data_IF_485820674563
#
_entry.id   IF_485820674563
#
_cell.length_a   1.000
_cell.length_b   1.000
_cell.length_c   1.000
_cell.angle_alpha   90.00
_cell.angle_beta   90.00
_cell.angle_gamma   90.00
#
_symmetry.space_group_name_H-M   'P 1'
#
loop_
_entity.id
_entity.type
_entity.pdbx_description
1 polymer ?
#
# COMPACT_ATOMS: atom_id res chain seq x y z
N UNK A 1 14.26 -13.78 -0.72
CA UNK A 1 13.83 -11.90 -0.16
C UNK A 1 14.31 -11.68 -1.28
N UNK A 2 12.91 -10.36 -2.04
CA UNK A 2 13.43 -9.69 -3.23
C UNK A 2 14.86 -8.94 -3.33
N UNK A 3 15.84 -9.47 -3.06
CA UNK A 3 17.14 -8.46 -3.23
C UNK A 3 17.59 -8.64 -4.13
N UNK A 4 16.99 -8.96 -5.64
CA UNK A 4 18.50 -8.66 -6.58
C UNK A 4 19.49 -9.66 -6.69
N UNK A 5 19.94 -10.64 -6.12
CA UNK A 5 20.48 -11.68 -5.94
C UNK A 5 21.76 -11.90 -4.92
N UNK A 6 21.12 -10.86 -3.73
CA UNK A 6 22.10 -10.56 -2.67
C UNK A 6 21.51 -11.35 -1.46
N UNK A 7 22.24 -12.08 -0.74
CA UNK A 7 21.93 -13.13 0.83
C UNK A 7 21.51 -11.36 1.63
N UNK A 8 19.89 -12.31 2.07
CA UNK A 8 19.48 -11.27 2.82
C UNK A 8 19.82 -10.95 3.98
N UNK A 9 20.82 -12.27 4.22
CA UNK A 9 21.43 -11.48 5.78
C UNK A 9 23.48 -11.65 5.44
N UNK A 10 23.81 -10.27 5.61
CA UNK A 10 25.36 -10.69 5.38
C UNK A 10 26.28 -10.07 6.60
N UNK A 11 27.35 -10.60 6.89
CA UNK A 11 27.89 -10.41 8.15
C UNK A 11 28.87 -8.75 7.61
N UNK A 12 28.34 -7.88 8.11
CA UNK A 12 28.67 -6.37 8.16
C UNK A 12 29.05 -5.65 9.24
N UNK A 13 29.56 -4.54 9.44
CA UNK A 13 29.60 -3.51 10.60
C UNK A 13 30.02 -4.05 11.94
N UNK A 14 30.55 -5.42 12.21
CA UNK A 14 30.96 -6.20 13.38
C UNK A 14 29.78 -6.88 13.55
N UNK A 15 28.71 -6.67 13.20
CA UNK A 15 27.40 -7.89 13.24
C UNK A 15 27.26 -7.97 12.10
N UNK A 16 25.45 -8.94 11.76
CA UNK A 16 25.07 -9.51 10.78
C UNK A 16 23.49 -8.00 10.12
N UNK A 17 23.97 -7.54 9.03
CA UNK A 17 23.29 -6.31 8.04
C UNK A 17 21.96 -7.72 7.44
N UNK A 18 20.66 -6.93 7.52
CA UNK A 18 19.69 -7.62 6.98
C UNK A 18 19.05 -6.43 6.37
N UNK A 19 19.28 -7.04 4.84
CA UNK A 19 18.95 -6.55 3.44
C UNK A 19 17.64 -6.99 2.43
N UNK A 20 16.61 -7.76 3.50
CA UNK A 20 15.70 -7.95 3.19
C UNK A 20 14.30 -7.08 2.61
N UNK A 21 13.00 -7.78 2.44
CA UNK A 21 12.16 -6.98 2.33
C UNK A 21 11.12 -7.72 3.50
N UNK A 22 10.07 -6.44 4.30
CA UNK A 22 9.00 -7.18 4.81
C UNK A 22 8.19 -7.30 3.90
N UNK A 23 7.80 -7.23 3.09
CA UNK A 23 6.91 -7.34 2.68
C UNK A 23 7.04 -9.27 2.05
N UNK A 24 5.75 -9.78 2.51
CA UNK A 24 6.00 -10.93 1.46
C UNK A 24 5.16 -11.31 0.58
N UNK A 25 5.18 -11.68 -0.68
CA UNK A 25 4.44 -12.17 -1.99
C UNK A 25 3.42 -12.86 -0.97
N UNK A 26 2.27 -12.77 -1.89
CA UNK A 26 0.89 -13.46 -1.24
C UNK A 26 0.00 -13.15 -1.95
N UNK A 27 -0.44 -15.01 -2.33
CA UNK A 27 -1.11 -14.79 -3.71
C UNK A 27 -2.48 -14.64 -3.57
N UNK A 28 -3.80 -13.90 -3.97
CA UNK A 28 -5.12 -13.21 -3.62
C UNK A 28 -6.03 -14.45 -4.56
N UNK A 29 -6.18 -15.40 -3.67
CA UNK A 29 -7.30 -16.46 -4.53
C UNK A 29 -8.89 -15.17 -4.03
N UNK A 30 -9.69 -16.24 -5.13
CA UNK A 30 -11.08 -15.34 -5.09
C UNK A 30 -12.18 -15.67 -3.95
N UNK A 31 -11.65 -15.96 -2.81
CA UNK A 31 -12.58 -15.90 -1.58
C UNK A 31 -11.73 -14.77 -0.66
N UNK A 32 -11.01 -14.09 -0.68
CA UNK A 32 -10.56 -12.87 0.23
C UNK A 32 -9.07 -13.76 1.12
N UNK A 33 -9.07 -15.20 0.95
CA UNK A 33 -7.66 -15.93 1.20
C UNK A 33 -6.69 -15.13 0.96
N UNK A 34 -5.88 -14.76 1.29
CA UNK A 34 -4.70 -14.52 0.83
C UNK A 34 -3.33 -15.76 1.36
N UNK A 35 -2.85 -16.47 0.35
CA UNK A 35 -2.28 -17.60 1.08
C UNK A 35 -0.49 -17.14 0.58
N UNK A 36 -0.17 -16.60 1.86
CA UNK A 36 1.95 -16.37 1.69
C UNK A 36 2.33 -17.53 1.31
N UNK A 37 3.21 -17.75 0.47
CA UNK A 37 4.36 -19.38 0.06
C UNK A 37 5.50 -19.20 0.21
N UNK A 38 6.36 -17.99 1.02
CA UNK A 38 7.52 -17.70 1.57
C UNK A 38 7.02 -17.48 2.93
N UNK A 39 8.01 -17.86 3.40
CA UNK A 39 8.28 -17.51 5.04
C UNK A 39 9.20 -16.19 5.05
N UNK A 40 8.78 -15.35 6.34
CA UNK A 40 8.97 -14.14 6.18
C UNK A 40 10.72 -14.70 6.99
N UNK A 41 11.51 -13.99 6.60
CA UNK A 41 12.76 -14.32 7.15
C UNK A 41 13.43 -13.79 8.28
N UNK A 42 12.38 -12.12 8.41
CA UNK A 42 12.52 -11.54 9.86
C UNK A 42 11.73 -11.73 10.77
N UNK A 43 10.75 -12.66 10.51
CA UNK A 43 10.07 -13.75 11.69
C UNK A 43 10.77 -14.45 12.22
N UNK A 44 11.23 -15.13 11.20
CA UNK A 44 12.30 -15.93 11.82
C UNK A 44 13.69 -15.90 12.41
N UNK A 45 14.53 -15.19 11.74
CA UNK A 45 15.86 -14.76 12.07
C UNK A 45 16.13 -13.32 12.58
N UNK A 46 14.70 -12.30 12.72
CA UNK A 46 14.96 -11.12 13.24
C UNK A 46 15.26 -10.08 11.96
N UNK A 47 14.66 -8.68 11.83
CA UNK A 47 14.72 -7.73 10.73
C UNK A 47 15.17 -6.87 11.26
N UNK A 48 15.09 -5.46 11.00
CA UNK A 48 15.67 -4.03 11.00
C UNK A 48 14.79 -3.72 12.91
N UNK A 49 15.76 -3.03 13.80
CA UNK A 49 14.63 -2.46 14.56
C UNK A 49 13.46 -1.48 14.66
N UNK A 50 12.96 -1.52 15.75
CA UNK A 50 12.03 -0.72 16.12
C UNK A 50 12.85 0.92 15.77
N UNK A 51 11.97 1.96 15.37
CA UNK A 51 12.40 3.40 15.08
C UNK A 51 12.79 3.88 16.09
N UNK A 52 14.48 4.21 15.85
CA UNK A 52 15.09 5.64 16.21
C UNK A 52 14.12 6.43 16.83
N UNK A 53 14.06 6.24 18.09
CA UNK A 53 13.04 7.72 18.97
C UNK A 53 11.96 7.66 18.62
N UNK A 54 11.51 8.40 18.68
CA UNK A 54 9.57 8.75 18.76
C UNK A 54 9.73 9.77 17.54
N UNK A 55 9.36 8.89 15.91
CA UNK A 55 9.02 9.63 14.94
C UNK A 55 7.97 11.17 14.96
N UNK A 56 8.60 12.50 14.30
CA UNK A 56 7.72 13.55 14.81
C UNK A 56 6.97 13.55 13.43
N UNK A 57 5.68 14.25 14.18
CA UNK A 57 4.58 14.41 12.59
C UNK A 57 5.66 15.73 12.24
N UNK A 58 5.60 15.55 11.15
CA UNK A 58 6.43 16.41 9.73
C UNK A 58 5.82 17.18 9.02
N UNK A 59 3.81 16.89 9.03
CA UNK A 59 2.75 17.08 8.53
C UNK A 59 3.49 18.34 7.22
N UNK A 60 3.53 18.15 6.02
CA UNK A 60 3.86 19.34 5.33
C UNK A 60 2.91 20.10 4.83
N UNK A 61 3.00 22.04 4.78
CA UNK A 61 2.34 22.71 4.24
C UNK A 61 2.37 22.09 2.41
N UNK A 62 0.71 22.34 2.27
CA UNK A 62 0.49 21.94 0.81
C UNK A 62 0.69 23.49 0.31
N UNK A 63 1.16 23.37 -1.32
CA UNK A 63 1.26 24.08 -2.50
C UNK A 63 0.22 23.91 -3.67
N UNK A 64 0.15 24.98 -4.22
CA UNK A 64 -0.23 24.76 -5.28
C UNK A 64 -0.30 23.71 -6.20
N UNK A 65 1.67 22.88 -6.21
CA UNK A 65 1.39 21.96 -6.90
C UNK A 65 1.57 20.69 -6.16
N UNK A 66 0.75 20.90 -5.20
CA UNK A 66 0.60 19.07 -4.09
C UNK A 66 -0.66 18.81 -5.51
N UNK A 67 0.26 17.24 -5.51
CA UNK A 67 -1.62 16.34 -5.99
C UNK A 67 -2.41 15.95 -5.33
N UNK A 68 -3.55 15.82 -5.24
CA UNK A 68 -4.55 15.70 -4.80
C UNK A 68 -4.61 14.33 -4.19
N UNK A 69 -3.53 13.53 -4.94
CA UNK A 69 -3.49 11.84 -4.49
C UNK A 69 -2.47 11.99 -2.97
N UNK A 70 -2.04 12.85 -3.09
CA UNK A 70 -0.72 13.43 -2.04
C UNK A 70 -1.59 13.60 -0.75
N UNK A 71 -2.85 14.37 -0.64
CA UNK A 71 -3.32 14.70 0.48
C UNK A 71 -4.29 13.40 1.23
N UNK A 72 -4.35 13.32 2.51
CA UNK A 72 -5.28 12.52 3.27
C UNK A 72 -6.71 13.61 3.16
N UNK A 73 -7.26 14.66 2.89
CA UNK A 73 -7.91 15.17 2.59
C UNK A 73 -8.07 15.38 4.30
N UNK A 74 -9.27 16.37 4.40
CA UNK A 74 -9.97 17.07 5.43
C UNK A 74 -10.89 15.96 6.68
N UNK A 75 -11.28 14.69 5.63
CA UNK A 75 -11.88 13.27 6.04
C UNK A 75 -10.72 12.42 6.31
N UNK A 76 -9.60 12.37 6.16
CA UNK A 76 -8.66 11.60 6.06
C UNK A 76 -8.73 10.77 5.11
N UNK A 77 -9.67 10.32 4.45
CA UNK A 77 -10.10 9.31 3.20
C UNK A 77 -9.80 9.22 2.25
N UNK A 78 -8.57 10.56 2.01
CA UNK A 78 -7.80 10.58 0.56
C UNK A 78 -9.20 11.94 0.08
N UNK A 79 -8.31 12.63 -1.54
CA UNK A 79 -9.29 13.35 -2.41
C UNK A 79 -9.84 12.83 -3.22
N UNK A 80 -11.13 12.48 -3.37
CA UNK A 80 -12.15 11.94 -4.42
C UNK A 80 -12.54 13.16 -5.55
N UNK A 81 -12.35 12.90 -6.91
CA UNK A 81 -12.40 13.31 -7.74
C UNK A 81 -14.44 13.64 -8.01
N UNK A 82 -14.61 14.61 -8.45
CA UNK A 82 -16.22 14.94 -8.55
C UNK A 82 -16.74 16.25 -9.12
N UNK A 83 -17.66 16.38 -9.19
CA UNK A 83 -18.44 17.20 -9.26
C UNK A 83 -19.06 18.36 -8.28
N UNK A 84 -18.79 19.34 -7.80
CA UNK A 84 -19.02 20.24 -6.68
C UNK A 84 -20.16 21.38 -7.02
N UNK A 85 -20.96 21.86 -6.49
CA UNK A 85 -21.93 23.04 -6.78
C UNK A 85 -21.31 24.42 -5.85
N UNK A 86 -21.00 24.88 -6.51
CA UNK A 86 -20.49 26.48 -5.29
C UNK A 86 -22.05 27.45 -6.48
N UNK A 87 -22.37 28.30 -4.69
CA UNK A 87 -23.28 29.45 -5.13
C UNK A 87 -22.91 30.68 -4.02
N UNK A 88 -22.78 31.61 -4.72
CA UNK A 88 -22.71 32.47 -3.94
C UNK A 88 -24.74 33.33 -3.26
N UNK A 89 -25.29 32.53 -3.26
CA UNK A 89 -26.67 32.88 -3.11
C UNK A 89 -27.47 33.78 -4.39
N UNK A 90 -26.71 34.38 -5.09
CA UNK A 90 -27.64 34.51 -6.30
C UNK A 90 -27.33 33.88 -8.04
N UNK A 91 -26.39 33.00 -8.05
CA UNK A 91 -25.44 32.63 -9.13
C UNK A 91 -24.95 31.39 -8.37
N UNK A 92 -25.32 30.31 -9.03
CA UNK A 92 -25.08 28.51 -8.93
C UNK A 92 -24.51 28.10 -9.82
N UNK A 93 -22.78 27.46 -9.58
CA UNK A 93 -22.40 27.03 -10.79
C UNK A 93 -22.01 25.36 -10.61
N UNK A 94 -21.96 24.52 -11.28
CA UNK A 94 -21.53 23.07 -10.77
C UNK A 94 -19.73 23.21 -11.77
N UNK A 95 -19.10 22.86 -10.69
CA UNK A 95 -17.61 22.82 -11.32
C UNK A 95 -17.17 21.49 -11.42
N UNK A 96 -16.27 20.73 -11.90
CA UNK A 96 -16.30 19.78 -12.58
C UNK A 96 -14.45 19.65 -12.21
N UNK A 97 -14.36 18.54 -11.10
CA UNK A 97 -12.75 18.64 -10.63
C UNK A 97 -12.69 16.90 -10.97
N UNK A 98 -13.21 15.91 -12.07
CA UNK A 98 -12.81 14.85 -12.24
C UNK A 98 -11.22 15.28 -12.95
N UNK A 99 -10.73 16.13 -13.89
CA UNK A 99 -9.60 16.27 -14.54
C UNK A 99 -8.65 16.77 -13.81
N UNK A 100 -8.68 17.11 -12.19
CA UNK A 100 -7.99 18.05 -10.86
C UNK A 100 -6.67 17.15 -10.73
N UNK A 101 -5.43 17.54 -11.21
CA UNK A 101 -4.20 16.65 -10.48
C UNK A 101 -3.86 17.23 -9.40
N UNK A 102 -3.85 18.76 -9.20
CA UNK A 102 -3.21 19.36 -8.20
C UNK A 102 -4.09 20.39 -7.59
N UNK A 103 -3.70 21.02 -6.56
CA UNK A 103 -4.43 21.96 -5.66
C UNK A 103 -4.96 23.11 -6.54
N UNK A 104 -3.89 23.56 -7.66
CA UNK A 104 -3.77 24.26 -8.33
C UNK A 104 -4.83 24.38 -9.26
N UNK A 105 -5.04 22.81 -10.25
CA UNK A 105 -6.69 22.73 -10.75
C UNK A 105 -7.70 23.00 -10.00
N UNK A 106 -7.79 23.13 -8.99
CA UNK A 106 -8.92 22.86 -7.78
C UNK A 106 -9.15 24.47 -7.88
N UNK A 107 -8.35 25.03 -7.73
CA UNK A 107 -8.14 26.40 -7.11
C UNK A 107 -8.60 27.10 -8.35
N UNK A 108 -8.06 27.12 -9.62
CA UNK A 108 -8.23 27.43 -10.93
C UNK A 108 -9.41 27.27 -11.74
N UNK A 109 -9.87 26.27 -11.43
CA UNK A 109 -11.29 25.35 -11.72
C UNK A 109 -12.40 26.44 -11.31
N UNK A 110 -12.24 26.49 -9.43
CA UNK A 110 -13.36 27.16 -9.10
C UNK A 110 -13.22 28.98 -9.32
N UNK A 111 -11.83 29.47 -9.61
CA UNK A 111 -11.95 30.67 -9.79
C UNK A 111 -12.28 31.22 -11.09
N UNK A 112 -12.28 30.22 -11.98
CA UNK A 112 -13.08 30.23 -13.25
C UNK A 112 -14.34 30.02 -13.92
N UNK A 113 -14.74 29.56 -12.68
CA UNK A 113 -15.87 29.55 -12.66
C UNK A 113 -16.85 30.84 -12.48
N UNK A 114 -16.52 31.67 -11.99
CA UNK A 114 -16.77 33.20 -11.51
C UNK A 114 -18.26 33.47 -11.00
N UNK A 115 -18.27 32.00 -10.15
CA UNK A 115 -19.73 32.73 -9.29
C UNK A 115 -19.57 33.64 -8.05
N UNK A 116 -20.04 34.71 -8.40
CA UNK A 116 -20.48 36.00 -7.73
C UNK A 116 -18.75 36.52 -7.33
N UNK A 117 -17.81 36.58 -7.95
CA UNK A 117 -16.08 37.05 -7.16
C UNK A 117 -16.17 36.02 -6.04
N UNK A 118 -16.87 35.21 -6.15
CA UNK A 118 -15.67 34.22 -5.00
C UNK A 118 -14.65 33.65 -5.77
N UNK A 119 -13.34 34.09 -4.45
CA UNK A 119 -11.85 33.67 -5.04
C UNK A 119 -11.23 32.68 -4.09
N UNK A 120 -11.06 31.30 -4.70
CA UNK A 120 -10.52 30.42 -3.99
C UNK A 120 -8.80 30.62 -3.92
N UNK A 121 -8.74 30.11 -2.99
CA UNK A 121 -7.02 30.41 -2.38
C UNK A 121 -6.45 28.97 -1.64
N UNK A 122 -4.96 28.83 -1.66
CA UNK A 122 -4.35 28.41 -0.33
C UNK A 122 -4.47 29.42 0.39
N UNK A 123 -4.99 28.82 1.80
CA UNK A 123 -4.35 29.63 3.11
C UNK A 123 -2.93 29.88 3.37
N UNK A 124 -2.44 31.06 3.99
CA UNK A 124 -0.79 31.69 4.26
C UNK A 124 -0.20 30.37 4.65
N UNK A 125 -0.95 29.72 5.69
CA UNK A 125 -0.17 28.40 6.65
C UNK A 125 -0.17 27.07 5.43
N UNK A 126 -0.78 27.18 4.43
CA UNK A 126 -0.69 25.80 3.24
C UNK A 126 -1.39 24.69 3.74
N UNK A 127 -2.21 25.03 4.48
CA UNK A 127 -2.78 23.72 5.39
C UNK A 127 -4.43 23.52 4.85
N UNK A 128 -5.07 24.38 4.36
CA UNK A 128 -6.37 24.23 3.97
C UNK A 128 -6.82 25.26 3.14
N UNK A 129 -7.74 25.13 2.36
CA UNK A 129 -8.39 26.01 1.03
C UNK A 129 -8.99 27.28 1.67
N UNK A 130 -9.21 28.15 0.90
CA UNK A 130 -10.36 29.91 1.58
C UNK A 130 -10.52 29.92 0.31
N UNK A 131 -12.13 30.16 0.42
CA UNK A 131 -13.14 31.11 -0.26
C UNK A 131 -13.30 32.20 0.32
N UNK A 132 -12.79 33.06 -0.75
CA UNK A 132 -13.30 34.80 -0.19
C UNK A 132 -14.18 35.09 -0.83
N UNK A 133 -15.10 35.17 -0.40
CA UNK A 133 -16.42 36.33 -0.23
C UNK A 133 -16.60 37.09 -1.31
N UNK A 134 -17.31 37.66 -2.15
CA UNK A 134 -17.65 38.71 -2.43
C UNK A 134 -18.48 39.53 -1.52
N UNK A 135 -18.50 40.72 -1.93
CA UNK A 135 -18.83 42.10 -0.87
C UNK A 135 -20.35 41.64 -0.66
N UNK A 136 -21.10 40.71 -0.76
CA UNK A 136 -22.91 40.58 -0.78
C UNK A 136 -23.11 39.49 -0.34
N UNK A 137 -23.16 38.07 -1.42
CA UNK A 137 -22.78 36.65 -1.30
C UNK A 137 -22.90 35.73 -0.16
N UNK A 138 -23.86 35.08 -0.41
CA UNK A 138 -23.49 34.01 1.13
C UNK A 138 -22.79 32.69 -0.03
N UNK A 139 -21.82 32.64 0.64
CA UNK A 139 -21.28 31.02 -0.15
C UNK A 139 -21.92 29.57 0.61
N UNK A 140 -22.57 29.09 -0.51
CA UNK A 140 -23.00 27.63 -0.43
C UNK A 140 -21.85 26.81 -1.22
N UNK A 141 -21.33 25.66 -0.46
CA UNK A 141 -20.54 24.89 -1.42
C UNK A 141 -21.40 23.42 -0.80
N UNK A 142 -21.80 22.16 -2.42
CA UNK A 142 -21.76 21.21 -1.66
C UNK A 142 -21.41 20.02 -3.11
N UNK A 143 -21.44 18.86 -2.43
CA UNK A 143 -20.94 17.99 -3.37
C UNK A 143 -22.38 17.49 -3.97
N UNK A 144 -21.92 17.30 -5.59
CA UNK A 144 -22.93 16.77 -6.38
C UNK A 144 -23.04 15.37 -6.94
N UNK A 145 -21.71 15.22 -7.14
CA UNK A 145 -21.26 13.40 -7.42
C UNK A 145 -19.96 13.26 -6.61
N UNK A 146 -19.50 12.21 -5.86
CA UNK A 146 -18.99 12.19 -4.86
C UNK A 146 -18.35 12.66 -3.90
N UNK A 147 -17.35 13.11 -3.02
CA UNK A 147 -16.97 13.93 -1.66
C UNK A 147 -16.33 14.52 -1.73
N UNK A 148 -15.82 15.17 -3.09
CA UNK A 148 -14.46 16.00 -3.25
C UNK A 148 -14.72 16.99 -2.46
N UNK A 149 -15.93 18.23 -2.37
CA UNK A 149 -15.99 19.21 -1.85
C UNK A 149 -15.76 18.74 0.31
N UNK A 150 -16.37 17.98 0.82
CA UNK A 150 -15.88 17.67 1.72
C UNK A 150 -14.54 16.66 2.39
N UNK A 151 -13.65 16.09 1.26
CA UNK A 151 -12.75 16.16 1.49
C UNK A 151 -11.45 17.31 1.35
N UNK A 152 -11.88 18.11 0.57
CA UNK A 152 -10.81 19.06 0.48
C UNK A 152 -11.56 20.11 1.92
N UNK A 153 -12.72 19.83 2.57
CA UNK A 153 -13.18 20.60 3.40
C UNK A 153 -13.86 21.99 3.71
N UNK A 154 -14.44 22.07 2.31
CA UNK A 154 -14.67 23.38 1.99
C UNK A 154 -16.04 23.06 1.76
N UNK A 155 -16.93 22.50 1.90
CA UNK A 155 -18.20 21.46 2.48
C UNK A 155 -19.25 23.00 3.27
N UNK A 156 -20.34 23.57 3.01
CA UNK A 156 -21.01 24.22 3.91
C UNK A 156 -22.41 23.48 4.69
N UNK A 157 -21.70 23.06 5.81
CA UNK A 157 -23.03 22.65 6.03
C UNK A 157 -23.97 24.10 6.91
N UNK A 158 -23.28 24.49 7.70
CA UNK A 158 -23.98 25.50 8.11
C UNK A 158 -24.00 26.99 7.18
N UNK A 159 -24.26 27.54 6.75
CA UNK A 159 -24.27 28.48 5.19
C UNK A 159 -23.41 29.67 6.03
N UNK A 160 -22.19 30.22 5.98
CA UNK A 160 -21.72 31.60 6.20
C UNK A 160 -22.58 32.99 6.26
N UNK A 161 -22.87 33.71 7.06
CA UNK A 161 -23.19 35.02 7.01
C UNK A 161 -23.02 35.74 5.72
N UNK A 162 -24.06 36.24 5.51
CA UNK A 162 -23.98 37.18 4.09
C UNK A 162 -22.27 37.81 4.06
N UNK A 163 -20.95 37.79 2.47
CA UNK A 163 -20.59 38.52 2.95
C UNK A 163 -18.72 37.53 3.68
N UNK A 164 -19.37 36.49 4.59
CA UNK A 164 -18.20 35.82 5.31
C UNK A 164 -17.60 34.76 4.42
N UNK A 165 -16.13 34.58 4.25
CA UNK A 165 -15.61 33.97 3.39
C UNK A 165 -15.55 32.47 4.45
N UNK A 166 -15.67 31.07 2.88
CA UNK A 166 -15.54 29.88 3.93
C UNK A 166 -13.67 29.79 3.87
N UNK A 167 -13.84 29.46 5.43
CA UNK A 167 -12.51 28.92 6.04
C UNK A 167 -12.81 26.76 6.08
N UNK A 168 -12.02 26.71 5.18
CA UNK A 168 -12.08 25.17 4.59
C UNK A 168 -11.44 24.09 6.48
N UNK A 169 -11.41 23.26 6.50
CA UNK A 169 -10.93 22.01 6.92
C UNK A 169 -8.86 21.80 6.54
N UNK A 170 -8.40 21.11 7.44
CA UNK A 170 -6.97 20.95 7.32
C UNK A 170 -6.85 19.76 6.16
N UNK A 171 -6.37 20.02 5.03
CA UNK A 171 -6.22 19.16 4.26
C UNK A 171 -4.88 17.95 4.67
N UNK A 172 -4.58 17.97 5.24
CA UNK A 172 -3.41 16.69 5.84
C UNK A 172 -2.63 16.37 4.85
N UNK A 173 -1.74 17.30 3.96
CA UNK A 173 -0.71 17.19 3.20
C UNK A 173 0.09 15.86 3.53
N UNK A 174 0.50 14.72 2.80
CA UNK A 174 1.18 13.76 3.35
C UNK A 174 2.81 13.93 3.05
N UNK A 175 3.97 13.89 3.46
CA UNK A 175 4.96 14.04 2.94
C UNK A 175 5.39 12.68 2.29
N UNK A 176 5.98 12.80 0.94
CA UNK A 176 6.70 12.20 -0.49
C UNK A 176 7.61 12.82 -0.86
N UNK A 177 8.68 11.56 -1.48
CA UNK A 177 9.98 11.84 -1.71
C UNK A 177 10.41 13.57 -2.35
N UNK A 178 9.17 14.12 -3.10
CA UNK A 178 8.94 15.42 -3.77
C UNK A 178 8.96 16.52 -2.83
N UNK A 179 8.34 16.05 -1.54
CA UNK A 179 8.41 17.47 -0.86
C UNK A 179 9.56 17.60 -0.33
N UNK A 180 9.60 19.61 -0.55
CA UNK A 180 10.79 20.26 -0.11
C UNK A 180 10.97 20.58 1.91
N UNK A 181 12.29 20.34 2.03
CA UNK A 181 12.69 20.19 3.49
C UNK A 181 11.76 21.51 4.16
N UNK A 182 12.25 22.52 3.40
CA UNK A 182 11.59 24.13 3.91
C UNK A 182 9.70 23.65 3.98
N UNK A 183 9.06 23.14 3.07
CA UNK A 183 7.87 23.08 3.60
C UNK A 183 7.11 22.42 4.43
N UNK A 184 8.10 20.74 5.60
CA UNK A 184 7.89 20.39 6.04
C UNK A 184 7.64 21.08 7.84
N UNK A 185 6.34 20.81 8.67
CA UNK A 185 6.15 21.38 9.93
C UNK A 185 5.84 22.30 9.61
N UNK A 186 4.56 21.96 8.52
CA UNK A 186 4.24 23.63 8.29
C UNK A 186 5.09 24.62 7.33
N UNK A 187 5.97 23.89 6.57
CA UNK A 187 6.78 25.37 6.40
C UNK A 187 7.72 25.52 7.34
N UNK A 188 7.38 25.43 9.00
CA UNK A 188 8.71 25.86 9.24
C UNK A 188 10.04 25.66 8.83
N UNK A 189 10.26 24.48 8.07
CA UNK A 189 11.33 23.78 7.48
C UNK A 189 11.79 22.71 8.74
N UNK A 190 12.93 22.58 8.39
CA UNK A 190 13.64 21.66 8.78
C UNK A 190 15.41 22.15 8.77
N UNK A 191 15.86 21.95 10.23
CA UNK A 191 17.25 22.32 10.49
C UNK A 191 18.28 21.53 9.09
N UNK A 192 19.04 22.38 9.03
CA UNK A 192 19.76 21.69 7.96
C UNK A 192 21.39 21.53 8.46
N UNK A 193 21.78 21.59 9.66
CA UNK A 193 22.68 21.59 10.53
C UNK A 193 23.48 20.04 10.58
N UNK A 194 22.24 18.83 10.18
CA UNK A 194 22.81 17.72 10.06
C UNK A 194 22.98 16.87 11.50
N UNK A 195 23.14 15.70 11.71
CA UNK A 195 23.48 14.97 12.74
C UNK A 195 24.37 13.45 12.80
N UNK A 196 24.87 13.19 13.85
CA UNK A 196 25.46 11.99 14.08
C UNK A 196 24.94 10.65 14.06
N UNK A 197 25.11 9.42 13.17
CA UNK A 197 24.36 8.21 13.14
C UNK A 197 25.92 7.35 13.67
N UNK A 198 25.64 6.69 14.58
CA UNK A 198 26.94 5.53 15.08
C UNK A 198 26.18 4.50 15.22
N UNK A 199 26.74 3.47 15.13
CA UNK A 199 26.43 2.26 14.85
C UNK A 199 27.40 1.04 14.51
N UNK A 200 27.37 0.54 16.05
CA UNK A 200 28.73 -0.21 16.57
C UNK A 200 30.03 0.46 15.97
N UNK A 201 30.82 -0.24 14.97
CA UNK A 201 31.98 0.35 14.52
C UNK A 201 31.66 1.50 14.17
N UNK A 202 30.87 1.99 12.80
CA UNK A 202 30.57 2.76 11.70
C UNK A 202 29.83 4.20 12.61
N UNK A 203 30.60 5.23 11.59
CA UNK A 203 30.12 6.39 12.46
C UNK A 203 30.13 6.93 11.17
N UNK A 204 28.79 8.35 10.89
CA UNK A 204 28.99 9.01 9.91
C UNK A 204 27.87 9.99 10.30
N UNK A 205 28.67 11.30 9.85
CA UNK A 205 28.02 12.75 10.15
C UNK A 205 27.00 13.05 8.88
N UNK A 206 26.00 13.11 8.93
CA UNK A 206 24.77 13.23 8.01
C UNK A 206 24.84 14.42 7.85
N UNK A 207 25.18 15.25 6.27
CA UNK A 207 25.23 16.67 5.79
C UNK A 207 24.00 16.57 4.93
N UNK A 208 23.19 17.60 5.20
CA UNK A 208 21.87 18.26 4.69
C UNK A 208 22.39 19.28 3.55
N UNK A 209 23.13 20.02 3.78
CA UNK A 209 23.94 21.59 2.93
C UNK A 209 23.20 21.59 1.60
N UNK A 210 23.71 20.31 1.03
CA UNK A 210 22.68 20.78 -0.22
C UNK A 210 21.74 20.08 -1.03
N UNK A 211 20.65 19.18 0.63
CA UNK A 211 19.45 18.84 0.33
C UNK A 211 18.52 19.30 0.13
N UNK A 212 17.22 19.51 -0.38
CA UNK A 212 16.32 20.06 -0.97
C UNK A 212 14.55 19.02 -0.45
N UNK A 213 15.19 18.64 -0.83
CA UNK A 213 13.73 17.60 -0.98
C UNK A 213 13.70 16.08 0.38
N UNK A 214 12.91 15.65 0.82
CA UNK A 214 12.69 14.48 1.49
C UNK A 214 13.55 13.41 1.30
N UNK A 215 13.30 13.03 -0.38
CA UNK A 215 14.18 12.01 -0.89
C UNK A 215 15.67 12.56 -0.49
N UNK A 216 16.39 13.51 -0.94
CA UNK A 216 17.79 13.75 -0.50
C UNK A 216 17.93 13.44 0.60
N UNK A 217 17.39 13.89 1.88
CA UNK A 217 17.45 13.44 2.86
C UNK A 217 17.47 11.72 3.24
N UNK A 218 16.44 11.12 3.33
CA UNK A 218 16.34 9.27 2.98
C UNK A 218 17.76 9.10 2.33
N UNK A 219 18.13 9.90 1.62
CA UNK A 219 19.70 8.87 0.41
C UNK A 219 20.62 9.68 1.17
N UNK A 220 20.60 11.01 2.06
CA UNK A 220 21.65 11.09 2.70
C UNK A 220 22.05 9.69 4.14
N UNK A 221 20.78 9.93 4.64
CA UNK A 221 20.93 8.24 5.54
C UNK A 221 21.22 7.23 4.88
N UNK A 222 20.57 6.87 4.12
CA UNK A 222 20.59 4.91 3.39
C UNK A 222 21.78 4.71 2.87
N UNK A 223 22.87 5.71 2.06
CA UNK A 223 23.84 6.08 1.85
C UNK A 223 25.33 6.12 2.77
N UNK A 224 24.61 6.47 4.10
CA UNK A 224 25.57 6.47 5.18
C UNK A 224 26.73 5.62 5.47
N UNK A 225 26.17 4.69 4.50
CA UNK A 225 27.12 3.47 5.25
C UNK A 225 27.43 2.68 7.24
N UNK A 226 26.68 3.50 7.68
CA UNK A 226 26.45 2.94 9.25
C UNK A 226 25.08 1.89 8.89
N UNK A 227 24.54 1.10 7.87
CA UNK A 227 23.10 -0.02 8.41
C UNK A 227 22.01 0.80 9.15
N UNK A 228 21.89 2.27 9.13
CA UNK A 228 20.60 3.23 8.81
C UNK A 228 19.64 2.70 7.54
N UNK A 229 18.21 2.58 7.88
CA UNK A 229 17.86 2.59 6.89
C UNK A 229 16.30 3.62 7.42
N UNK A 230 16.50 4.61 6.54
CA UNK A 230 15.31 5.78 6.89
C UNK A 230 14.24 5.46 5.51
N UNK A 231 12.85 5.55 6.05
CA UNK A 231 12.19 5.76 4.92
C UNK A 231 10.79 6.83 5.32
N UNK A 232 9.92 7.06 4.77
CA UNK A 232 8.82 7.74 4.96
C UNK A 232 7.87 6.67 6.09
N UNK A 233 7.08 7.27 7.50
CA UNK A 233 6.56 6.61 7.92
C UNK A 233 4.96 6.12 7.47
N UNK A 234 4.16 4.94 7.55
CA UNK A 234 3.20 4.57 7.27
C UNK A 234 1.67 5.31 7.66
N UNK A 235 2.08 6.43 8.10
CA UNK A 235 1.17 7.14 8.81
C UNK A 235 1.16 8.58 7.69
N UNK A 236 2.36 9.01 6.70
CA UNK A 236 2.90 9.71 5.67
C UNK A 236 3.23 11.27 5.91
N UNK A 237 3.51 10.89 7.31
CA UNK A 237 3.52 12.51 8.09
C UNK A 237 4.76 12.31 8.75
N UNK A 238 5.81 10.96 9.16
CA UNK A 238 7.06 10.82 9.80
C UNK A 238 8.07 10.50 9.11
N UNK A 239 8.76 10.41 9.46
CA UNK A 239 10.38 9.76 8.82
C UNK A 239 10.79 8.97 10.14
N UNK A 240 10.94 7.72 9.47
CA UNK A 240 11.46 6.46 10.17
C UNK A 240 12.38 6.07 9.97
N UNK A 241 13.78 5.81 11.04
CA UNK A 241 14.66 4.98 10.73
C UNK A 241 15.05 4.23 11.64
N UNK A 242 15.16 3.29 11.35
CA UNK A 242 15.33 1.58 11.80
C UNK A 242 17.04 1.36 11.58
N UNK A 243 17.53 1.01 12.92
CA UNK A 243 18.94 -0.17 12.69
C UNK A 243 19.05 -1.35 11.66
N UNK A 244 19.68 -1.57 10.95
CA UNK A 244 19.69 -2.95 10.22
C UNK A 244 20.37 -4.26 9.96
N UNK A 245 21.06 -3.80 11.35
CA UNK A 245 22.56 -4.55 11.88
C UNK A 245 22.59 -5.13 13.03
N UNK A 246 22.24 -6.37 12.88
CA UNK A 246 21.93 -7.03 14.31
C UNK A 246 23.14 -7.57 15.01
N UNK A 247 23.21 -7.25 16.29
CA UNK A 247 24.12 -7.16 17.40
C UNK A 247 25.07 -6.22 17.20
N UNK A 248 24.72 -5.34 17.00
CA UNK A 248 24.87 -3.76 17.36
C UNK A 248 23.99 -2.48 17.60
N UNK A 249 24.62 -1.66 18.24
CA UNK A 249 23.43 -0.68 18.49
C UNK A 249 23.49 0.54 17.63
N UNK A 250 22.59 1.32 17.05
CA UNK A 250 22.46 2.03 17.05
C UNK A 250 22.30 3.65 17.49
N UNK A 251 22.84 4.99 17.76
CA UNK A 251 22.23 6.07 17.87
C UNK A 251 22.69 7.12 17.27
N UNK A 252 21.14 7.77 17.68
CA UNK A 252 21.73 9.03 16.47
C UNK A 252 21.70 10.34 16.99
N UNK A 253 22.49 10.83 17.73
CA UNK A 253 23.38 12.63 18.10
C UNK A 253 22.99 13.66 17.19
N UNK A 254 22.55 14.61 17.69
CA UNK A 254 22.42 15.81 17.23
C UNK A 254 23.96 16.14 16.98
N UNK A 255 24.18 17.15 15.95
CA UNK A 255 25.53 18.16 15.19
C UNK A 255 25.42 19.43 16.10
N UNK A 256 25.48 20.61 15.22
CA UNK A 256 25.32 21.98 15.59
C UNK A 256 24.05 22.33 16.05
N UNK A 257 23.12 21.38 15.79
CA UNK A 257 21.73 22.07 15.98
C UNK A 257 20.70 21.31 16.02
N UNK A 258 19.74 20.83 15.51
CA UNK A 258 18.54 20.18 15.86
C UNK A 258 17.59 19.60 15.17
N UNK A 259 18.14 18.90 14.26
CA UNK A 259 17.65 18.16 12.74
C UNK A 259 17.31 16.60 13.40
N UNK A 260 17.93 16.01 13.98
CA UNK A 260 17.35 15.27 14.59
C UNK A 260 16.42 14.78 15.56
N UNK A 261 16.08 16.06 16.24
CA UNK A 261 15.14 16.09 17.18
C UNK A 261 13.98 16.50 16.54
N UNK A 262 14.03 17.60 15.39
CA UNK A 262 12.61 17.90 14.87
C UNK A 262 12.50 16.85 13.58
N UNK A 263 12.79 15.54 13.70
CA UNK A 263 12.82 14.27 12.73
C UNK A 263 12.29 13.80 14.01
N UNK A 264 11.89 13.36 15.31
CA UNK A 264 11.63 12.83 16.35
C UNK A 264 12.86 11.63 16.59
N UNK A 265 13.89 11.52 15.95
CA UNK A 265 14.80 10.69 15.82
C UNK A 265 15.93 10.44 16.69
N UNK A 266 16.32 11.42 18.04
CA UNK A 266 17.04 11.36 18.79
C UNK A 266 16.19 10.24 19.59
N UNK A 267 17.32 9.40 19.91
CA UNK A 267 17.30 8.19 20.91
C UNK A 267 18.70 8.03 21.91
N UNK A 268 18.64 8.42 22.91
CA UNK A 268 19.87 8.26 23.83
C UNK A 268 20.55 6.79 24.47
N UNK A 269 19.75 5.78 24.41
CA UNK A 269 19.52 4.55 24.45
C UNK A 269 20.37 3.78 23.28
N UNK A 270 20.10 4.37 22.53
CA UNK A 270 20.11 3.52 20.99
C UNK A 270 19.28 2.31 20.22
N UNK A 271 18.89 2.34 19.92
CA UNK A 271 18.45 1.00 18.92
C UNK A 271 18.86 0.29 18.53
N UNK A 272 18.73 -1.33 18.97
CA UNK A 272 19.15 -2.68 18.60
C UNK A 272 18.81 -3.46 17.73
N UNK A 273 18.65 -3.95 16.52
CA UNK A 273 18.20 -4.64 15.84
C UNK A 273 18.17 -6.21 16.14
N UNK A 274 16.92 -6.53 17.19
CA UNK A 274 16.53 -7.89 17.77
C UNK A 274 16.42 -8.64 17.22
N UNK A 275 17.73 -9.92 16.89
CA UNK A 275 17.36 -10.88 15.87
C UNK A 275 18.00 -11.82 16.60
N UNK A 276 18.56 -13.35 15.59
CA UNK A 276 18.97 -14.71 16.07
C UNK A 276 20.49 -14.35 15.84
N UNK A 277 20.87 -13.44 15.11
CA UNK A 277 22.55 -13.17 15.24
C UNK A 277 22.71 -12.44 16.38
N UNK A 278 21.58 -11.46 16.63
CA UNK A 278 22.30 -10.35 18.01
C UNK A 278 22.34 -11.20 19.15
N UNK A 279 21.49 -12.08 19.16
CA UNK A 279 21.52 -13.09 20.58
C UNK A 279 22.38 -14.09 20.43
N UNK A 280 22.79 -14.59 19.18
CA UNK A 280 24.41 -15.23 19.21
C UNK A 280 25.69 -14.56 19.25
N UNK A 281 25.80 -13.55 18.81
CA UNK A 281 27.02 -12.48 19.40
C UNK A 281 26.80 -12.09 20.88
N UNK A 282 25.99 -11.56 21.24
CA UNK A 282 25.73 -11.39 22.59
C UNK A 282 26.12 -12.80 23.54
N UNK A 283 25.73 -14.05 23.11
CA UNK A 283 26.15 -15.14 23.59
C UNK A 283 28.09 -15.36 23.49
N UNK A 284 28.11 -15.53 22.81
CA UNK A 284 29.39 -15.23 22.20
C UNK A 284 30.36 -14.20 23.10
N UNK A 285 29.82 -13.39 23.24
CA UNK A 285 30.18 -12.21 24.35
C UNK A 285 30.54 -12.01 25.74
N UNK A 286 29.58 -12.31 26.07
CA UNK A 286 29.63 -13.14 27.66
C UNK A 286 30.20 -14.15 27.51
N UNK A 287 30.40 -15.27 27.14
CA UNK A 287 31.21 -16.00 27.39
C UNK A 287 32.83 -15.77 27.31
N UNK A 288 33.15 -15.53 26.51
CA UNK A 288 34.62 -14.70 26.36
C UNK A 288 34.69 -13.90 27.40
N UNK A 289 33.87 -13.00 27.94
CA UNK A 289 34.12 -12.27 29.39
C UNK A 289 33.84 -12.75 31.03
N UNK A 290 33.17 -14.29 30.65
CA UNK A 290 32.52 -14.57 31.83
C UNK A 290 31.22 -14.14 32.85
N UNK A 291 30.53 -13.57 31.67
CA UNK A 291 29.53 -12.66 32.48
C UNK A 291 28.55 -13.97 32.10
N UNK A 292 27.69 -14.54 33.37
CA UNK A 292 26.88 -14.97 33.66
C UNK A 292 25.57 -14.23 33.17
N UNK A 293 25.10 -13.22 33.65
CA UNK A 293 24.43 -12.43 33.62
C UNK A 293 23.89 -12.34 31.92
N UNK A 294 24.68 -12.24 31.38
CA UNK A 294 25.11 -12.01 29.73
C UNK A 294 24.75 -12.98 28.98
N UNK A 295 25.14 -14.69 29.37
CA UNK A 295 25.15 -15.41 29.17
C UNK A 295 23.25 -16.20 29.42
N UNK A 296 22.74 -15.47 30.37
CA UNK A 296 21.20 -15.55 30.75
C UNK A 296 20.19 -14.91 29.95
N UNK A 297 20.80 -13.67 29.42
CA UNK A 297 19.91 -13.03 29.10
C UNK A 297 20.24 -13.38 27.23
N UNK A 298 21.14 -13.47 26.92
CA UNK A 298 21.67 -13.95 25.47
C UNK A 298 20.47 -15.40 25.38
N UNK A 299 20.44 -16.42 26.49
CA UNK A 299 20.26 -17.18 26.05
C UNK A 299 18.45 -17.31 26.00
N UNK A 300 18.12 -16.35 26.33
CA UNK A 300 16.68 -15.90 26.39
C UNK A 300 15.87 -15.20 25.22
N UNK A 301 17.10 -14.13 24.88
CA UNK A 301 16.92 -14.07 23.32
C UNK A 301 16.54 -14.99 22.91
N UNK A 302 17.94 -16.03 22.42
CA UNK A 302 17.46 -17.21 21.57
C UNK A 302 16.42 -17.84 21.79
N UNK A 303 16.52 -18.33 22.58
CA UNK A 303 14.81 -19.07 23.03
C UNK A 303 13.46 -18.15 22.41
N UNK A 304 13.67 -16.71 22.54
CA UNK A 304 12.08 -16.05 21.95
C UNK A 304 12.82 -16.10 20.60
N UNK A 305 13.72 -16.21 19.56
CA UNK A 305 13.48 -16.66 18.40
C UNK A 305 13.53 -17.86 17.66
N UNK A 306 13.75 -19.04 18.56
CA UNK A 306 13.63 -20.76 18.05
C UNK A 306 11.89 -20.08 18.18
N UNK A 307 11.47 -20.02 19.45
CA UNK A 307 9.46 -20.42 19.56
C UNK A 307 9.01 -19.39 18.43
N UNK A 308 9.92 -17.99 17.89
CA UNK A 308 9.23 -17.53 16.69
C UNK A 308 9.22 -18.71 15.66
N UNK A 309 10.05 -19.27 15.24
CA UNK A 309 10.76 -19.73 13.93
C UNK A 309 9.85 -21.16 14.57
N UNK A 310 9.24 -21.55 15.56
CA UNK A 310 8.64 -22.59 16.14
C UNK A 310 7.34 -21.98 15.68
N UNK A 311 7.07 -20.74 15.88
CA UNK A 311 5.45 -20.94 15.01
C UNK A 311 5.48 -20.49 13.78
N UNK A 312 6.26 -20.33 13.27
CA UNK A 312 6.17 -19.73 11.15
C UNK A 312 6.56 -21.44 10.87
N UNK A 313 7.21 -22.16 11.38
CA UNK A 313 6.81 -23.79 10.98
C UNK A 313 5.74 -23.87 10.98
N UNK A 314 4.94 -23.94 12.14
CA UNK A 314 3.28 -24.67 12.46
C UNK A 314 2.74 -23.45 11.68
N UNK A 315 2.51 -22.32 11.25
CA UNK A 315 2.43 -21.73 9.91
C UNK A 315 1.91 -22.64 8.51
N UNK A 316 3.10 -22.55 8.04
CA UNK A 316 3.53 -23.25 7.03
C UNK A 316 2.97 -24.44 7.23
N UNK A 317 3.22 -25.43 8.31
CA UNK A 317 2.65 -26.56 8.13
C UNK A 317 1.51 -26.63 7.84
N UNK A 318 0.05 -25.89 8.55
CA UNK A 318 -0.85 -25.65 8.17
C UNK A 318 -1.41 -25.18 7.03
N UNK A 319 -0.57 -24.16 6.55
CA UNK A 319 -0.72 -24.10 4.89
C UNK A 319 -0.46 -25.11 3.99
N UNK A 320 0.55 -25.89 4.16
CA UNK A 320 0.79 -27.12 3.50
C UNK A 320 -0.24 -28.31 3.53
N UNK A 321 -1.37 -28.39 4.83
CA UNK A 321 -2.04 -29.41 4.57
C UNK A 321 -3.17 -28.20 4.01
N UNK A 322 -3.99 -27.47 4.26
CA UNK A 322 -4.70 -26.54 3.39
C UNK A 322 -4.41 -26.91 1.48
N UNK A 323 -3.15 -26.99 1.20
CA UNK A 323 -2.86 -26.89 -0.07
C UNK A 323 -3.20 -28.46 -0.14
N UNK A 324 -2.82 -29.42 0.17
CA UNK A 324 -2.86 -31.07 0.13
C UNK A 324 -4.57 -31.10 0.05
N UNK A 325 -4.87 -30.69 1.01
CA UNK A 325 -6.33 -31.03 1.31
C UNK A 325 -7.45 -30.36 -0.22
N UNK A 326 -7.04 -28.93 -0.70
CA UNK A 326 -7.21 -28.33 -1.90
C UNK A 326 -7.17 -29.25 -3.15
N UNK A 327 -5.85 -29.44 -3.29
CA UNK A 327 -5.18 -30.10 -4.33
C UNK A 327 -6.34 -31.43 -4.51
N UNK A 328 -6.02 -32.22 -3.33
CA UNK A 328 -7.55 -33.52 -3.58
C UNK A 328 -8.98 -33.34 -3.85
N UNK A 329 -9.50 -31.97 -2.96
CA UNK A 329 -10.51 -31.66 -3.92
C UNK A 329 -10.47 -31.51 -5.37
N UNK A 330 -9.89 -30.67 -5.85
CA UNK A 330 -9.79 -30.47 -7.42
C UNK A 330 -9.76 -31.54 -7.61
N UNK A 331 -8.79 -32.89 -7.59
CA UNK A 331 -8.58 -33.69 -8.14
C UNK A 331 -10.06 -34.85 -7.91
N UNK A 332 -10.77 -34.95 -6.80
CA UNK A 332 -11.89 -35.05 -7.09
C UNK A 332 -13.28 -33.99 -8.10
N UNK A 333 -12.90 -33.11 -7.70
CA UNK A 333 -14.14 -32.35 -8.81
C UNK A 333 -14.01 -32.57 -10.37
N UNK A 334 -12.62 -32.82 -10.81
CA UNK A 334 -12.14 -32.64 -12.08
C UNK A 334 -12.55 -34.35 -12.28
N UNK A 335 -12.39 -35.39 -11.66
CA UNK A 335 -12.60 -36.68 -11.83
C UNK A 335 -14.33 -36.78 -11.92
N UNK A 336 -15.25 -35.85 -11.15
CA UNK A 336 -16.71 -35.92 -11.19
C UNK A 336 -17.12 -35.07 -12.61
N UNK A 337 -16.21 -34.44 -12.84
CA UNK A 337 -16.49 -33.46 -14.16
C UNK A 337 -15.91 -33.94 -15.59
N UNK A 338 -15.41 -35.12 -15.01
CA UNK A 338 -14.98 -35.96 -16.35
C UNK A 338 -15.94 -36.83 -16.47
N UNK A 339 -16.93 -37.48 -15.40
CA UNK A 339 -17.59 -38.66 -15.45
C UNK A 339 -19.20 -38.02 -15.96
N UNK A 340 -19.17 -36.43 -15.62
CA UNK A 340 -20.54 -36.01 -16.03
C UNK A 340 -20.69 -35.55 -17.29
N UNK A 341 -18.93 -35.43 -18.53
CA UNK A 341 -18.82 -35.19 -19.42
C UNK A 341 -19.41 -36.33 -20.53
N UNK A 342 -18.33 -37.33 -19.06
CA UNK A 342 -18.37 -38.78 -20.42
C UNK A 342 -20.14 -39.06 -20.66
N UNK A 343 -21.13 -39.12 -19.47
CA UNK A 343 -22.05 -39.44 -19.49
C UNK A 343 -23.24 -38.52 -20.59
N UNK A 344 -22.49 -37.21 -20.43
CA UNK A 344 -23.26 -36.10 -21.90
C UNK A 344 -23.12 -36.84 -22.90
N UNK A 345 -21.91 -37.29 -23.14
CA UNK A 345 -21.04 -37.72 -25.07
C UNK A 345 -21.75 -38.52 -25.09
N UNK A 346 -21.99 -39.91 -23.76
CA UNK A 346 -22.42 -41.25 -24.03
C UNK A 346 -24.21 -40.86 -24.35
N UNK A 347 -24.81 -39.83 -23.35
CA UNK A 347 -26.47 -39.64 -24.19
C UNK A 347 -26.50 -39.58 -25.45
N UNK A 348 -25.45 -38.50 -25.88
CA UNK A 348 -25.80 -37.82 -26.97
C UNK A 348 -25.35 -38.64 -28.58
N UNK A 349 -24.41 -39.83 -28.18
CA UNK A 349 -23.96 -40.97 -28.77
C UNK A 349 -25.32 -41.88 -29.10
N UNK A 350 -25.97 -41.89 -28.07
CA UNK A 350 -26.95 -42.82 -28.20
C UNK A 350 -28.06 -42.40 -28.77
N UNK A 351 -28.27 -41.40 -28.63
CA UNK A 351 -29.16 -40.69 -29.50
C UNK A 351 -29.43 -40.27 -31.22
N UNK A 352 -27.66 -40.27 -31.22
CA UNK A 352 -27.61 -40.14 -32.80
C UNK A 352 -27.68 -41.31 -33.09
N UNK A 353 -27.21 -42.58 -32.32
CA UNK A 353 -27.45 -43.62 -32.87
C UNK A 353 -29.20 -44.25 -32.83
N UNK A 354 -29.95 -43.91 -32.24
CA UNK A 354 -31.42 -44.17 -32.79
C UNK A 354 -31.95 -43.13 -33.10
N UNK A 355 -31.44 -41.86 -33.84
CA UNK A 355 -31.83 -40.79 -34.87
C UNK A 355 -31.38 -42.19 -36.32
N UNK A 356 -30.05 -42.68 -36.27
CA UNK A 356 -29.92 -43.01 -37.39
C UNK A 356 -30.28 -44.43 -37.93
N UNK A 357 -30.85 -44.87 -37.15
CA UNK A 357 -31.50 -46.46 -37.18
C UNK A 357 -33.38 -45.88 -37.35
N UNK A 358 -33.56 -45.13 -37.12
CA UNK A 358 -34.94 -44.46 -37.20
C UNK A 358 -35.20 -44.00 -38.61
N UNK A 359 -34.13 -42.85 -39.36
CA UNK A 359 -33.98 -42.88 -40.78
C UNK A 359 -33.74 -43.58 -40.92
N UNK A 360 -32.88 -45.11 -41.29
CA UNK A 360 -32.59 -46.10 -42.19
C UNK A 360 -33.82 -46.73 -42.18
N UNK A 361 -34.76 -47.10 -40.83
CA UNK A 361 -35.71 -47.87 -41.30
C UNK A 361 -36.77 -46.92 -41.93
N UNK A 362 -37.07 -45.44 -41.96
CA UNK A 362 -38.07 -44.97 -42.39
C UNK A 362 -37.86 -44.85 -44.28
N UNK A 363 -35.73 -45.08 -44.54
CA UNK A 363 -35.73 -45.26 -45.56
C UNK A 363 -35.70 -45.98 -46.71
N UNK A 364 -36.16 -47.61 -45.45
CA UNK A 364 -36.07 -48.91 -46.00
C UNK A 364 -37.71 -48.90 -46.13
N UNK A 365 -38.78 -48.44 -45.09
CA UNK A 365 -39.82 -48.49 -45.69
C UNK A 365 -40.03 -47.52 -46.82
N UNK A 366 -39.62 -46.25 -47.32
CA UNK A 366 -40.01 -45.79 -48.15
C UNK A 366 -39.33 -46.19 -49.58
N UNK A 367 -37.98 -46.95 -49.70
CA UNK A 367 -37.84 -47.75 -50.64
C UNK A 367 -38.99 -48.93 -50.78
N UNK A 368 -39.44 -49.52 -49.84
CA UNK A 368 -40.67 -50.78 -50.25
C UNK A 368 -41.61 -50.32 -50.58
N UNK A 369 -42.30 -49.14 -50.01
CA UNK A 369 -43.26 -48.72 -50.84
C UNK A 369 -43.18 -47.69 -51.73
N UNK A 370 -42.35 -47.35 -52.25
CA UNK A 370 -41.66 -46.66 -53.93
C UNK A 370 -41.79 -48.15 -54.48
N UNK A 371 -41.44 -49.26 -54.42
CA UNK A 371 -41.12 -50.91 -54.76
C UNK A 371 -42.21 -51.01 -54.87
N UNK A 372 -43.79 -51.23 -53.90
CA UNK A 372 -45.34 -50.97 -54.39
C UNK A 372 -45.85 -50.44 -54.98
N UNK A 373 -45.70 -48.90 -54.96
CA UNK A 373 -46.27 -48.18 -55.47
C UNK A 373 -45.94 -48.31 -57.30
N UNK A 374 -44.87 -48.26 -57.41
CA UNK A 374 -44.13 -48.74 -58.81
C UNK A 374 -45.00 -50.03 -59.18
N UNK A 375 -44.93 -51.03 -58.38
CA UNK A 375 -45.70 -52.55 -58.89
C UNK A 375 -47.05 -52.09 -58.82
N UNK A 376 -47.64 -51.28 -58.43
CA UNK A 376 -48.90 -50.81 -58.70
C UNK A 376 -49.56 -49.98 -59.53
N UNK A 377 -48.89 -49.13 -59.75
CA UNK A 377 -48.86 -48.06 -61.63
C UNK A 377 -48.60 -49.39 -62.64
N UNK A 378 -47.63 -50.22 -62.48
CA UNK A 378 -47.80 -51.00 -63.61
C UNK A 378 -48.99 -52.08 -64.43
N UNK A 379 -49.28 -52.29 -62.71
CA UNK A 379 -50.63 -53.19 -62.76
C UNK A 379 -51.54 -52.56 -63.19
N UNK A 380 -52.22 -51.50 -62.68
CA UNK A 380 -53.14 -50.19 -63.16
C UNK A 380 -52.90 -49.88 -64.60
N UNK A 381 -51.94 -50.24 -65.40
CA UNK A 381 -51.81 -49.60 -66.58
C UNK A 381 -52.02 -50.85 -67.71
N UNK A 382 -52.15 -52.20 -66.94
CA UNK A 382 -52.71 -53.09 -67.75
C UNK A 382 -53.52 -53.93 -67.76
N UNK A 383 -54.56 -53.19 -66.89
CA UNK A 383 -56.41 -53.47 -67.48
C UNK A 383 -57.23 -52.61 -67.50
#
# INVERSE_FOLDING_TARGET
GDGGGEAPYAAELGGVRWRGSEQVLANRYSDGAALAFMVDGTAVFGGASDPAGTPADLSPRATADTRLGDLAGARGEGVSRGTISISDGSTTAIIDLSSAETLGDVISAINSAGVGGIAASLAADGMRLELAAGSSGRIVVRDVTGTAAADLGIVTDASPGAGVSVEGEPLNARVTPLTLLADLRGGSGLDLSGFTIVNGPARAQISLSGARTVEDLLNAINASGTGAAASIGADGRSIVVRNTVQGSTMTVAEGSGQTASQLGMVETAGVSADGVFAGLGALRDALVHSDIAGITAAAEMIQQRLDACIRVRGEAAAQAQDFDARATRLEDEKTAMQALLSNVEEADLTEAIVRFQTLQNALQASVQTAGHVLNMSLLDFLD
#
